data_IF_237802305277
#
_entry.id   IF_237802305277
#
_cell.length_a   1.000
_cell.length_b   1.000
_cell.length_c   1.000
_cell.angle_alpha   90.00
_cell.angle_beta   90.00
_cell.angle_gamma   90.00
#
_symmetry.space_group_name_H-M   'P 1'
#
loop_
_entity.id
_entity.type
_entity.pdbx_description
1 polymer ?
#
# COMPACT_ATOMS: atom_id res chain seq x y z
N UNK A 1 10.56 16.79 6.67
CA UNK A 1 9.71 17.92 6.29
C UNK A 1 9.08 17.29 4.86
N UNK A 2 7.70 17.30 5.47
CA UNK A 2 7.25 16.80 4.31
C UNK A 2 6.92 18.27 3.18
N UNK A 3 7.79 17.74 2.33
CA UNK A 3 7.27 19.19 0.90
C UNK A 3 5.80 19.00 -0.08
N UNK A 4 5.82 19.91 -0.24
CA UNK A 4 3.99 20.44 -0.78
C UNK A 4 4.04 19.65 -2.15
N UNK A 5 4.90 18.71 -2.15
CA UNK A 5 4.35 17.36 -3.71
C UNK A 5 3.30 16.67 -3.44
N UNK A 6 2.17 16.62 -4.37
CA UNK A 6 1.07 15.69 -4.06
C UNK A 6 1.68 14.36 -4.30
N UNK A 7 1.23 13.64 -3.14
CA UNK A 7 1.10 12.40 -3.40
C UNK A 7 0.65 11.89 -4.58
N UNK A 8 1.58 11.63 -5.86
CA UNK A 8 1.74 10.98 -6.66
C UNK A 8 2.06 9.48 -6.78
N UNK A 9 1.49 8.31 -7.78
CA UNK A 9 1.33 7.11 -7.66
C UNK A 9 2.64 7.15 -8.02
N UNK A 10 3.46 6.12 -7.59
CA UNK A 10 4.78 5.75 -8.50
C UNK A 10 4.59 4.76 -9.14
N UNK A 11 5.03 5.30 -10.22
CA UNK A 11 4.54 4.07 -11.55
C UNK A 11 5.61 3.00 -11.72
N UNK A 12 6.83 3.24 -11.53
CA UNK A 12 7.62 2.10 -11.28
C UNK A 12 7.47 0.94 -10.55
N UNK A 13 6.68 1.32 -9.47
CA UNK A 13 6.10 0.68 -8.68
C UNK A 13 4.83 -0.19 -8.92
N UNK A 14 4.03 -0.06 -9.76
CA UNK A 14 3.20 0.04 -10.32
C UNK A 14 3.40 -1.21 -11.41
N UNK A 15 4.52 -0.40 -12.23
CA UNK A 15 4.60 -1.91 -13.41
C UNK A 15 5.44 -3.01 -12.74
N UNK A 16 6.13 -2.49 -11.54
CA UNK A 16 6.56 -3.88 -10.96
C UNK A 16 6.15 -4.58 -10.61
N UNK A 17 4.67 -4.49 -9.86
CA UNK A 17 3.33 -4.89 -9.57
C UNK A 17 2.58 -6.07 -10.93
N UNK A 18 2.27 -4.76 -12.11
CA UNK A 18 2.02 -6.00 -12.75
C UNK A 18 2.42 -6.99 -13.67
N UNK A 19 3.75 -6.98 -13.54
CA UNK A 19 5.04 -7.76 -14.25
C UNK A 19 5.36 -8.78 -13.12
N UNK A 20 5.05 -9.16 -11.82
CA UNK A 20 4.79 -9.79 -11.07
C UNK A 20 4.54 -11.07 -11.58
N UNK A 21 5.17 -12.33 -11.23
CA UNK A 21 4.29 -13.87 -11.39
C UNK A 21 3.94 -14.21 -10.45
N UNK A 22 2.71 -15.14 -10.79
CA UNK A 22 2.88 -16.03 -9.62
C UNK A 22 3.61 -17.27 -9.32
N UNK A 23 3.63 -17.43 -7.94
CA UNK A 23 4.74 -18.48 -7.53
C UNK A 23 4.49 -19.97 -7.83
N UNK A 24 5.84 -20.51 -8.39
CA UNK A 24 5.85 -21.46 -8.98
C UNK A 24 5.55 -22.76 -8.46
N UNK A 25 5.02 -22.97 -7.04
CA UNK A 25 5.05 -24.04 -5.84
C UNK A 25 3.40 -23.93 -6.14
N UNK A 26 2.85 -23.08 -6.32
CA UNK A 26 1.15 -23.32 -6.51
C UNK A 26 0.43 -23.99 -7.87
N UNK A 27 -0.61 -24.93 -7.38
CA UNK A 27 -1.50 -25.56 -8.90
C UNK A 27 -2.22 -24.57 -8.89
N UNK A 28 -2.10 -23.60 -9.82
CA UNK A 28 -2.99 -22.45 -10.30
C UNK A 28 -4.14 -23.16 -11.40
N UNK A 29 -5.13 -22.99 -10.99
CA UNK A 29 -6.49 -23.26 -11.81
C UNK A 29 -6.63 -22.11 -12.15
N UNK A 30 -7.56 -22.06 -13.40
CA UNK A 30 -7.40 -20.64 -14.33
C UNK A 30 -8.12 -19.33 -13.85
N UNK A 31 -9.34 -20.17 -12.42
CA UNK A 31 -9.98 -19.26 -11.56
C UNK A 31 -8.71 -18.57 -10.52
N UNK A 32 -8.03 -19.25 -10.35
CA UNK A 32 -6.63 -18.37 -9.65
C UNK A 32 -5.43 -17.27 -9.51
N UNK A 33 -5.36 -17.72 -10.98
CA UNK A 33 -5.08 -16.99 -11.82
C UNK A 33 -5.81 -15.91 -12.59
N UNK A 34 -6.56 -15.80 -12.72
CA UNK A 34 -7.86 -14.85 -12.74
C UNK A 34 -8.05 -13.96 -11.91
N UNK A 35 -8.00 -14.20 -10.91
CA UNK A 35 -8.02 -13.49 -9.56
C UNK A 35 -6.53 -13.21 -8.95
N UNK A 36 -5.39 -13.64 -9.11
CA UNK A 36 -4.23 -12.76 -9.20
C UNK A 36 -3.95 -11.93 -9.95
N UNK A 37 -4.38 -12.01 -11.25
CA UNK A 37 -4.40 -10.79 -12.32
C UNK A 37 -5.43 -9.62 -11.99
N UNK A 38 -6.46 -10.31 -11.72
CA UNK A 38 -7.34 -8.88 -10.74
C UNK A 38 -6.79 -8.31 -9.87
N UNK A 39 -6.02 -8.89 -8.83
CA UNK A 39 -5.50 -8.23 -7.64
C UNK A 39 -4.23 -7.64 -7.90
N UNK A 40 -3.61 -7.70 -9.13
CA UNK A 40 -2.49 -7.38 -9.54
C UNK A 40 -2.32 -6.02 -10.10
N UNK A 41 -4.16 -5.77 -10.77
CA UNK A 41 -4.68 -4.56 -11.25
C UNK A 41 -4.80 -3.55 -10.24
N UNK A 42 -5.78 -4.16 -9.42
CA UNK A 42 -6.20 -3.23 -7.85
C UNK A 42 -5.08 -2.69 -7.52
N UNK A 43 -4.04 -3.27 -7.34
CA UNK A 43 -2.85 -2.97 -6.23
C UNK A 43 -1.95 -1.79 -7.16
N UNK A 44 -2.24 -1.91 -8.33
CA UNK A 44 -1.54 -1.00 -9.81
C UNK A 44 -2.41 0.05 -10.03
N UNK A 45 -3.34 0.01 -9.61
CA UNK A 45 -4.47 0.82 -9.45
C UNK A 45 -3.41 1.81 -8.34
N UNK A 46 -3.86 3.20 -8.68
CA UNK A 46 -3.41 4.46 -7.79
C UNK A 46 -4.09 4.34 -6.78
N UNK A 47 -3.84 4.02 -5.61
CA UNK A 47 -4.43 4.26 -4.23
C UNK A 47 -4.97 5.28 -4.23
N UNK A 48 -6.06 5.74 -4.71
CA UNK A 48 -6.41 7.22 -4.35
C UNK A 48 -6.27 7.76 -2.84
N UNK A 49 -5.53 7.82 -2.59
CA UNK A 49 -5.03 8.74 -1.41
C UNK A 49 -5.48 10.06 -1.68
N UNK A 50 -6.18 10.63 -0.35
CA UNK A 50 -6.57 11.73 -0.58
C UNK A 50 -5.49 13.39 -0.07
N UNK A 51 -6.05 14.26 -0.62
CA UNK A 51 -4.96 15.28 -0.88
C UNK A 51 -5.06 15.98 1.23
N UNK A 52 -4.14 16.37 1.01
CA UNK A 52 -3.77 16.36 2.62
C UNK A 52 -4.23 18.13 2.70
N UNK A 53 -5.00 18.31 3.86
CA UNK A 53 -5.81 19.65 4.23
C UNK A 53 -5.03 20.26 5.18
N UNK A 54 -4.52 21.47 5.16
CA UNK A 54 -3.63 21.95 6.14
C UNK A 54 -4.51 22.17 7.40
N UNK A 55 -4.07 22.23 9.01
CA UNK A 55 -4.64 22.42 9.90
C UNK A 55 -5.88 21.61 10.29
N UNK A 56 -5.98 20.35 10.01
CA UNK A 56 -6.55 19.01 10.47
C UNK A 56 -5.92 18.33 10.91
N UNK A 57 -6.37 17.45 12.06
CA UNK A 57 -5.21 16.36 12.93
C UNK A 57 -5.48 14.72 11.84
N UNK A 58 -4.16 14.76 11.93
CA UNK A 58 -3.67 13.52 11.49
C UNK A 58 -4.11 12.16 12.48
N UNK A 59 -4.23 10.93 11.99
CA UNK A 59 -4.31 9.53 13.08
C UNK A 59 -3.50 8.94 11.78
N UNK A 60 -2.72 8.12 12.85
CA UNK A 60 -1.64 7.34 12.73
C UNK A 60 -2.07 5.55 12.69
N UNK A 61 -2.73 4.83 11.96
CA UNK A 61 -2.97 3.77 11.87
C UNK A 61 -1.50 2.60 11.51
N UNK A 62 -1.12 2.22 12.48
CA UNK A 62 0.09 1.08 12.43
C UNK A 62 -0.83 -0.03 12.36
N UNK A 63 -0.01 -0.86 11.67
CA UNK A 63 -0.01 -2.64 11.68
C UNK A 63 1.56 -3.36 11.55
N UNK A 64 1.73 -4.11 12.22
CA UNK A 64 3.07 -5.07 12.41
C UNK A 64 2.73 -6.21 12.28
N UNK A 65 3.48 -6.82 11.60
CA UNK A 65 3.35 -8.27 11.48
C UNK A 65 4.52 -9.03 11.44
N UNK A 66 4.95 -10.36 11.73
CA UNK A 66 6.00 -10.76 11.42
C UNK A 66 7.44 -10.12 10.61
N UNK A 67 6.83 -10.09 9.67
CA UNK A 67 7.78 -9.72 8.41
C UNK A 67 7.50 -8.38 7.80
N UNK A 68 6.57 -7.50 8.20
CA UNK A 68 6.10 -5.97 7.51
C UNK A 68 5.82 -5.17 8.67
N UNK A 69 6.47 -3.90 8.87
CA UNK A 69 5.51 -2.43 9.27
C UNK A 69 4.76 -1.89 7.77
N UNK A 70 3.44 -1.71 8.39
CA UNK A 70 2.59 -1.12 7.54
C UNK A 70 2.16 0.12 8.48
N UNK A 71 1.98 1.37 7.59
CA UNK A 71 1.40 2.52 8.75
C UNK A 71 0.73 3.23 7.44
N UNK A 72 -0.30 3.58 8.08
CA UNK A 72 -1.44 4.82 7.14
C UNK A 72 -1.88 5.81 8.03
N UNK A 73 -1.52 6.89 7.06
CA UNK A 73 -2.03 8.50 7.43
C UNK A 73 -3.09 8.43 6.89
N UNK A 74 -4.47 9.03 8.19
CA UNK A 74 -5.57 9.57 7.61
C UNK A 74 -5.94 10.84 8.25
N UNK A 75 -6.99 11.64 7.49
CA UNK A 75 -7.70 12.39 7.77
C UNK A 75 -8.94 12.19 8.27
N UNK A 76 -9.70 12.52 9.13
CA UNK A 76 -11.11 12.45 9.43
C UNK A 76 -11.94 13.63 8.75
N UNK A 77 -12.90 13.07 8.44
CA UNK A 77 -13.80 14.49 7.60
C UNK A 77 -15.17 13.84 8.44
N UNK A 78 -15.85 14.18 9.27
CA UNK A 78 -16.92 13.70 9.95
C UNK A 78 -16.83 12.31 10.70
N UNK A 79 -17.46 11.39 9.75
CA UNK A 79 -17.46 10.35 9.87
C UNK A 79 -16.68 9.01 9.21
N UNK A 80 -16.12 10.20 7.91
CA UNK A 80 -14.77 9.33 6.84
C UNK A 80 -13.67 9.31 7.11
N UNK A 81 -12.94 8.14 6.76
CA UNK A 81 -11.58 8.69 7.35
C UNK A 81 -11.11 8.33 5.56
N UNK A 82 -10.14 9.61 5.52
CA UNK A 82 -9.26 9.59 3.75
C UNK A 82 -7.99 9.36 4.42
N UNK A 83 -7.50 8.81 3.77
CA UNK A 83 -6.17 7.82 3.88
C UNK A 83 -5.53 9.10 2.93
N UNK A 84 -4.67 9.76 3.42
CA UNK A 84 -3.31 10.46 3.06
C UNK A 84 -2.54 10.14 2.35
N UNK A 85 -1.38 9.19 3.15
CA UNK A 85 -0.33 8.65 2.86
C UNK A 85 -0.44 6.97 3.49
N UNK A 86 0.38 5.93 2.77
CA UNK A 86 0.29 4.73 2.87
C UNK A 86 2.34 4.24 2.57
N UNK A 87 2.29 3.77 4.04
CA UNK A 87 4.13 2.98 3.89
C UNK A 87 3.92 1.76 4.55
N UNK A 88 4.57 0.84 3.33
CA UNK A 88 4.97 -0.56 3.56
C UNK A 88 6.24 -0.81 3.59
N UNK A 89 6.80 -1.45 4.81
CA UNK A 89 7.92 -1.45 4.45
C UNK A 89 8.43 -3.19 4.71
N UNK A 90 9.09 -3.63 4.30
CA UNK A 90 9.66 -5.28 5.18
C UNK A 90 10.86 -5.34 5.50
N UNK A 91 10.54 -6.73 6.60
CA UNK A 91 11.87 -6.20 7.79
C UNK A 91 12.78 -7.42 7.36
N UNK A 92 13.81 -6.72 7.38
CA UNK A 92 15.05 -7.37 7.09
C UNK A 92 16.06 -8.11 8.03
N UNK A 93 16.08 -8.89 7.97
CA UNK A 93 17.79 -9.54 8.39
C UNK A 93 17.40 -9.77 10.11
N UNK A 94 18.22 -8.71 10.89
CA UNK A 94 18.19 -8.58 12.24
C UNK A 94 16.47 -8.18 12.40
N UNK A 95 15.94 -6.79 11.57
CA UNK A 95 15.30 -5.78 11.98
C UNK A 95 13.73 -7.50 12.56
N UNK A 96 13.89 -8.21 11.73
CA UNK A 96 12.61 -9.00 11.87
C UNK A 96 12.38 -9.73 13.43
N UNK A 97 13.73 -9.62 14.78
CA UNK A 97 13.55 -10.58 15.16
C UNK A 97 13.49 -9.67 16.72
N UNK A 98 13.33 -8.75 16.62
CA UNK A 98 12.49 -7.27 17.47
C UNK A 98 11.43 -7.29 17.12
#
# INVERSE_FOLDING_TARGET
>A
MLSYREIEANLNKCDTIIQMKSPQNVKENDECEKAFQDFKLFLASPLVLSRLIDGRDLYLYLVVSEHSINAVIVQEEGKIQNPIYYISRILQGPESRY
#
